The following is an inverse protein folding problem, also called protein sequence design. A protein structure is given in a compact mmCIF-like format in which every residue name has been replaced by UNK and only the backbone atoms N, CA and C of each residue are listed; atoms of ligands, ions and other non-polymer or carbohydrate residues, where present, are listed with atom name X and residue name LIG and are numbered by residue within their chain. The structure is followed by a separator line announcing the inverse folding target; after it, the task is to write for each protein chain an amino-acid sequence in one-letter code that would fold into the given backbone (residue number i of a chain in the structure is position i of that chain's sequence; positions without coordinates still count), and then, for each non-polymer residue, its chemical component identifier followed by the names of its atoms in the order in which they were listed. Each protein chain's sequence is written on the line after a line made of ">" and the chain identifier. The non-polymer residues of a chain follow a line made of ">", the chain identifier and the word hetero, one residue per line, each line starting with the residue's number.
data_IF_134586820167
#
_entry.id   IF_134586820167
#
_cell.length_a   1.000
_cell.length_b   1.000
_cell.length_c   1.000
_cell.angle_alpha   90.00
_cell.angle_beta   90.00
_cell.angle_gamma   90.00
#
_symmetry.space_group_name_H-M   'P 1'
#
loop_
_entity.id
_entity.type
_entity.pdbx_description
1 polymer ?
#
# COMPACT_ATOMS: atom_id res chain seq x y z
N UNK A 1 56.11 -27.51 -28.12
CA UNK A 1 57.17 -26.47 -27.72
C UNK A 1 56.42 -25.22 -28.45
N UNK A 2 57.30 -24.42 -26.78
CA UNK A 2 56.80 -23.06 -26.78
C UNK A 2 55.43 -21.99 -26.06
N UNK A 3 55.85 -21.28 -25.16
CA UNK A 3 54.57 -20.40 -24.66
C UNK A 3 54.75 -19.34 -25.30
N UNK A 4 53.28 -18.96 -24.57
CA UNK A 4 53.37 -17.08 -24.19
C UNK A 4 53.23 -15.88 -24.89
N UNK A 5 52.11 -15.33 -25.15
CA UNK A 5 52.33 -13.97 -25.20
C UNK A 5 50.73 -13.43 -24.48
N UNK A 6 50.23 -13.43 -23.28
CA UNK A 6 49.61 -12.39 -22.28
C UNK A 6 49.32 -10.85 -23.26
N UNK A 7 47.90 -10.99 -23.01
CA UNK A 7 47.14 -9.90 -21.86
C UNK A 7 47.53 -8.17 -22.68
N UNK A 8 46.94 -7.55 -23.28
CA UNK A 8 45.99 -6.26 -23.39
C UNK A 8 44.99 -5.79 -22.74
N UNK A 9 45.16 -5.92 -21.47
CA UNK A 9 43.99 -4.78 -20.35
C UNK A 9 44.35 -3.43 -21.03
N UNK A 10 43.57 -2.86 -21.99
CA UNK A 10 43.66 -1.54 -21.47
C UNK A 10 42.72 -0.40 -21.13
N UNK A 11 43.43 0.63 -20.27
CA UNK A 11 42.97 1.54 -19.68
C UNK A 11 41.27 2.35 -18.98
N UNK A 12 41.26 1.92 -17.96
CA UNK A 12 40.67 2.66 -17.33
C UNK A 12 40.98 4.12 -17.23
N UNK A 13 40.44 4.70 -17.50
CA UNK A 13 40.40 6.37 -17.23
C UNK A 13 39.69 7.09 -18.94
N UNK A 14 38.30 7.93 -18.85
CA UNK A 14 38.12 9.01 -19.50
C UNK A 14 37.10 8.81 -20.55
N UNK A 15 35.85 9.13 -20.97
CA UNK A 15 35.05 9.76 -21.54
C UNK A 15 33.77 9.33 -21.60
N UNK A 16 33.34 10.68 -21.42
CA UNK A 16 32.19 11.30 -20.94
C UNK A 16 31.00 10.39 -21.84
N UNK A 17 29.80 10.25 -21.97
CA UNK A 17 28.34 9.70 -22.14
C UNK A 17 28.05 11.08 -23.53
N UNK A 18 28.03 10.61 -24.06
CA UNK A 18 27.03 10.92 -25.22
C UNK A 18 25.15 11.14 -24.95
N UNK A 19 24.72 11.72 -24.59
CA UNK A 19 23.19 12.05 -23.97
C UNK A 19 22.64 12.26 -26.01
N UNK A 20 22.05 11.39 -26.53
CA UNK A 20 21.12 11.58 -27.91
C UNK A 20 19.91 12.72 -27.03
N UNK A 21 20.03 13.66 -27.75
CA UNK A 21 18.63 14.70 -27.28
C UNK A 21 17.42 14.53 -28.29
N UNK A 22 16.50 14.20 -27.39
CA UNK A 22 14.94 13.53 -27.84
C UNK A 22 13.87 15.27 -28.45
N UNK A 23 14.69 16.25 -28.41
CA UNK A 23 13.90 17.37 -29.27
C UNK A 23 14.51 18.50 -29.68
N UNK A 24 14.85 17.83 -31.11
CA UNK A 24 15.01 18.69 -32.21
C UNK A 24 13.89 17.96 -32.67
N UNK A 25 12.85 18.81 -33.07
CA UNK A 25 11.30 18.20 -33.72
C UNK A 25 11.38 20.16 -34.43
N UNK A 26 11.50 20.38 -35.55
CA UNK A 26 11.93 21.40 -36.30
C UNK A 26 10.42 22.48 -36.71
N UNK A 27 10.25 23.38 -35.74
CA UNK A 27 9.25 24.33 -35.99
C UNK A 27 9.79 25.77 -36.74
N UNK A 28 9.29 25.58 -37.61
CA UNK A 28 9.25 27.30 -38.29
C UNK A 28 9.35 28.43 -37.56
N UNK A 29 10.66 29.30 -37.92
CA UNK A 29 10.68 30.53 -36.87
C UNK A 29 9.95 31.45 -38.19
N UNK A 30 8.85 32.55 -37.33
CA UNK A 30 8.90 33.46 -38.13
C UNK A 30 10.03 34.69 -38.06
N UNK A 31 9.97 35.47 -38.86
CA UNK A 31 10.95 36.36 -39.37
C UNK A 31 11.49 37.68 -37.73
N UNK A 32 12.67 38.15 -37.61
CA UNK A 32 13.04 38.77 -36.48
C UNK A 32 12.77 40.39 -36.54
N UNK A 33 11.92 40.66 -36.37
CA UNK A 33 12.35 42.00 -35.62
C UNK A 33 12.88 42.41 -34.01
N UNK A 34 13.74 43.36 -34.44
CA UNK A 34 15.03 43.84 -33.29
C UNK A 34 14.93 44.63 -32.34
N UNK A 35 15.21 44.46 -31.52
CA UNK A 35 14.99 45.45 -30.11
C UNK A 35 16.09 44.43 -28.62
N UNK A 36 16.64 45.36 -28.36
CA UNK A 36 17.81 44.92 -27.25
C UNK A 36 17.24 44.80 -25.85
N UNK A 37 17.38 43.34 -25.11
CA UNK A 37 17.05 43.29 -24.07
C UNK A 37 17.86 42.14 -23.04
N UNK A 38 18.64 42.96 -22.36
CA UNK A 38 19.20 42.66 -21.12
C UNK A 38 19.28 41.04 -20.72
N UNK A 39 20.33 40.73 -20.70
CA UNK A 39 20.51 39.39 -19.70
C UNK A 39 20.44 39.60 -18.32
N UNK A 40 19.31 38.57 -18.03
CA UNK A 40 18.64 38.74 -16.21
C UNK A 40 19.08 37.14 -16.04
N UNK A 41 20.40 37.16 -15.00
CA UNK A 41 19.92 35.71 -14.46
C UNK A 41 19.21 35.18 -13.23
N UNK A 42 19.27 33.73 -13.07
CA UNK A 42 19.09 33.69 -11.66
C UNK A 42 18.46 34.38 -10.41
N UNK A 43 17.09 34.13 -10.79
CA UNK A 43 16.37 34.41 -8.81
C UNK A 43 15.14 33.31 -8.51
N UNK A 44 15.36 32.48 -8.02
CA UNK A 44 14.31 31.51 -7.16
C UNK A 44 12.77 31.80 -6.55
N UNK A 45 11.94 32.22 -6.68
CA UNK A 45 10.49 32.15 -6.72
C UNK A 45 9.58 31.38 -5.66
N UNK A 46 10.85 31.87 -4.38
CA UNK A 46 9.95 31.67 -2.87
C UNK A 46 10.36 32.82 -2.31
N UNK A 47 9.43 33.12 -1.93
CA UNK A 47 9.07 34.82 -1.44
C UNK A 47 8.87 36.21 -1.88
N UNK A 48 7.55 36.69 -2.15
CA UNK A 48 8.05 37.91 -2.43
C UNK A 48 6.49 38.55 -1.81
N UNK A 49 6.57 39.22 -0.73
CA UNK A 49 5.69 39.89 -0.07
C UNK A 49 6.02 40.96 -0.30
N UNK A 50 5.67 41.92 -0.95
CA UNK A 50 5.21 43.09 -0.93
C UNK A 50 4.93 43.59 -2.72
N UNK A 51 3.58 43.92 -2.97
CA UNK A 51 2.43 45.27 -2.28
C UNK A 51 3.15 46.18 -2.88
N UNK A 52 2.49 46.49 -3.93
CA UNK A 52 1.88 47.57 -4.56
C UNK A 52 0.99 47.98 -5.82
N UNK A 53 0.29 48.17 -6.17
CA UNK A 53 -0.48 49.12 -7.58
C UNK A 53 -0.61 48.84 -9.03
N UNK A 54 -1.83 47.85 -9.18
CA UNK A 54 -2.66 48.87 -10.05
C UNK A 54 -3.56 47.48 -10.71
N UNK A 55 -5.11 48.27 -10.16
CA UNK A 55 -5.75 47.08 -10.95
C UNK A 55 -6.16 47.73 -12.25
N UNK A 56 -6.80 47.11 -13.42
CA UNK A 56 -7.06 47.37 -14.27
C UNK A 56 -8.37 47.36 -14.11
N UNK A 57 -9.69 48.97 -14.38
CA UNK A 57 -10.77 49.02 -14.11
C UNK A 57 -11.29 48.45 -15.06
N UNK A 58 -12.72 47.48 -15.09
CA UNK A 58 -13.62 46.87 -15.51
C UNK A 58 -14.20 45.59 -15.54
N UNK A 59 -14.12 45.07 -14.35
CA UNK A 59 -15.38 43.83 -14.78
C UNK A 59 -16.08 43.84 -13.47
N UNK A 60 -17.78 43.23 -13.86
CA UNK A 60 -17.99 43.46 -12.62
C UNK A 60 -18.47 41.45 -12.05
N UNK A 61 -18.97 41.81 -10.62
CA UNK A 61 -19.11 40.30 -10.15
C UNK A 61 -17.99 39.33 -9.70
N UNK A 62 -17.70 39.52 -8.24
CA UNK A 62 -17.14 38.17 -7.65
C UNK A 62 -18.37 37.37 -7.18
N UNK A 63 -18.53 36.10 -7.83
CA UNK A 63 -18.28 34.91 -7.24
C UNK A 63 -17.26 34.29 -6.48
N UNK A 64 -17.65 33.74 -4.57
CA UNK A 64 -17.65 33.32 -4.23
C UNK A 64 -15.99 32.30 -4.27
N UNK A 65 -14.88 32.75 -3.87
CA UNK A 65 -13.35 32.01 -3.69
C UNK A 65 -13.53 31.90 -2.03
N UNK A 66 -13.92 30.80 -1.57
CA UNK A 66 -13.14 30.79 -0.44
C UNK A 66 -11.57 30.28 0.13
N UNK A 67 -10.72 31.53 0.57
CA UNK A 67 -9.70 31.38 0.68
C UNK A 67 -9.23 31.18 1.93
N UNK A 68 -8.98 30.40 2.78
CA UNK A 68 -8.44 29.68 3.82
C UNK A 68 -7.58 30.96 4.78
N UNK A 69 -8.71 31.73 5.18
CA UNK A 69 -7.72 33.08 6.57
C UNK A 69 -7.84 32.26 7.55
N UNK A 70 -6.70 32.02 8.06
CA UNK A 70 -6.57 32.20 9.49
C UNK A 70 -7.07 33.25 10.22
N UNK A 71 -8.19 33.34 10.71
CA UNK A 71 -8.93 34.51 11.58
C UNK A 71 -7.97 34.92 12.77
N UNK A 72 -7.46 36.30 12.95
CA UNK A 72 -6.65 36.75 14.26
C UNK A 72 -7.44 37.42 15.28
N UNK A 73 -8.46 36.58 15.62
CA UNK A 73 -9.68 36.86 16.40
C UNK A 73 -9.33 35.97 17.70
N UNK A 74 -8.93 34.92 17.77
CA UNK A 74 -8.16 33.68 18.83
C UNK A 74 -7.63 34.37 19.69
N UNK A 75 -7.38 35.20 20.08
CA UNK A 75 -6.27 36.00 20.90
C UNK A 75 -6.82 36.70 22.15
N UNK A 76 -8.18 36.63 22.05
CA UNK A 76 -8.87 37.20 24.08
C UNK A 76 -9.05 36.36 24.85
N UNK A 77 -7.89 36.13 26.00
CA UNK A 77 -8.37 35.49 26.74
C UNK A 77 -9.23 36.42 27.54
N UNK A 78 -10.40 35.50 28.02
CA UNK A 78 -11.21 36.23 28.50
C UNK A 78 -11.94 34.75 29.96
N UNK A 79 -10.93 35.03 30.69
CA UNK A 79 -11.15 34.84 32.42
C UNK A 79 -10.72 33.16 32.46
N UNK A 80 -10.53 33.33 33.90
CA UNK A 80 -10.43 31.66 34.58
C UNK A 80 -11.56 31.08 34.03
N UNK A 81 -12.24 30.01 33.64
CA UNK A 81 -13.42 29.44 34.04
C UNK A 81 -12.72 28.12 34.99
N UNK A 82 -13.14 28.15 36.20
CA UNK A 82 -12.66 27.18 37.15
C UNK A 82 -13.52 25.70 36.60
N UNK A 83 -12.55 24.61 37.12
CA UNK A 83 -12.94 23.42 35.89
C UNK A 83 -14.14 23.18 36.86
N UNK A 84 -15.04 22.71 36.22
CA UNK A 84 -16.25 22.44 36.29
C UNK A 84 -16.28 21.12 36.42
N UNK A 85 -16.72 20.16 37.58
CA UNK A 85 -16.64 19.28 37.91
C UNK A 85 -18.08 18.75 38.00
N UNK A 86 -18.41 18.04 37.41
CA UNK A 86 -19.75 17.36 37.02
C UNK A 86 -20.51 16.77 35.49
N UNK A 87 -21.20 15.86 35.84
CA UNK A 87 -21.44 15.07 34.77
C UNK A 87 -20.84 13.78 34.05
N UNK A 88 -20.84 12.70 34.08
CA UNK A 88 -21.95 11.68 34.77
C UNK A 88 -22.56 11.59 33.40
N UNK A 89 -22.07 11.18 32.38
CA UNK A 89 -23.27 10.63 31.50
C UNK A 89 -22.89 9.09 31.56
N UNK A 90 -24.03 8.48 32.71
CA UNK A 90 -24.33 7.01 32.55
C UNK A 90 -25.14 6.96 30.91
N UNK A 91 -24.94 6.57 29.57
CA UNK A 91 -25.91 5.75 29.11
C UNK A 91 -25.11 4.41 28.65
N UNK A 92 -25.56 3.83 29.36
CA UNK A 92 -25.66 2.15 29.26
C UNK A 92 -25.15 1.32 28.28
N UNK A 93 -24.16 0.78 28.86
CA UNK A 93 -23.35 -0.23 27.99
C UNK A 93 -23.65 -1.69 29.54
N UNK A 94 -25.17 -2.49 29.19
CA UNK A 94 -24.65 -3.74 30.43
C UNK A 94 -23.87 -5.19 29.96
N UNK A 95 -23.10 -5.01 30.66
CA UNK A 95 -22.06 -5.97 30.51
C UNK A 95 -20.36 -5.65 30.00
N UNK A 96 -19.97 -4.56 30.76
CA UNK A 96 -18.10 -4.82 30.91
C UNK A 96 -18.10 -4.16 31.92
N UNK A 97 -17.44 -5.09 32.57
CA UNK A 97 -17.09 -5.19 34.44
C UNK A 97 -16.47 -3.75 34.36
N UNK A 98 -16.94 -2.64 35.06
CA UNK A 98 -16.78 -1.77 35.51
C UNK A 98 -15.73 -1.73 37.07
N UNK A 99 -14.67 -1.00 36.63
CA UNK A 99 -13.83 -1.21 37.73
C UNK A 99 -14.21 -0.41 38.57
N UNK A 100 -14.51 -1.12 39.94
CA UNK A 100 -15.49 -0.99 41.70
C UNK A 100 -14.12 -1.52 42.35
N UNK A 101 -13.58 0.28 42.72
CA UNK A 101 -12.58 0.45 43.51
C UNK A 101 -12.92 0.11 44.90
N UNK A 102 -14.04 -0.28 45.21
CA UNK A 102 -14.30 -0.82 46.73
C UNK A 102 -14.60 -2.24 46.69
N UNK A 103 -14.46 -2.90 45.60
CA UNK A 103 -14.02 -4.55 45.72
C UNK A 103 -12.38 -4.29 45.94
N UNK A 104 -11.55 -3.81 46.01
CA UNK A 104 -9.95 -4.33 46.33
C UNK A 104 -10.16 -4.48 47.74
N UNK A 105 -11.20 -3.29 48.32
CA UNK A 105 -10.62 -3.11 49.66
C UNK A 105 -11.46 -4.29 50.79
N UNK A 106 -12.57 -4.68 50.03
CA UNK A 106 -13.77 -5.52 50.73
C UNK A 106 -12.93 -7.08 50.46
N UNK A 107 -11.82 -7.68 49.08
CA UNK A 107 -11.33 -8.74 48.92
C UNK A 107 -12.41 -9.25 47.80
N UNK A 108 -13.49 -8.55 47.14
CA UNK A 108 -14.49 -9.03 46.36
C UNK A 108 -13.90 -9.04 45.16
N UNK A 109 -12.89 -7.98 44.65
CA UNK A 109 -12.57 -7.76 43.37
C UNK A 109 -12.07 -8.88 42.75
N UNK A 110 -11.97 -8.99 41.39
CA UNK A 110 -10.92 -10.27 40.94
C UNK A 110 -9.97 -10.27 41.12
N UNK A 111 -9.27 -11.26 41.31
CA UNK A 111 -7.46 -11.01 41.89
C UNK A 111 -6.71 -11.17 40.52
N UNK A 112 -5.88 -10.11 40.43
CA UNK A 112 -5.34 -9.83 38.76
C UNK A 112 -4.07 -10.83 39.14
N UNK A 113 -3.85 -12.18 39.48
CA UNK A 113 -2.86 -13.09 40.23
C UNK A 113 -2.80 -14.58 39.38
N UNK A 114 -2.89 -14.25 38.35
CA UNK A 114 -2.83 -15.71 37.09
C UNK A 114 -1.94 -16.10 36.50
N UNK A 115 -1.31 -14.54 36.18
CA UNK A 115 0.23 -14.89 35.34
C UNK A 115 1.34 -15.64 35.42
N UNK A 116 1.67 -16.06 37.01
CA UNK A 116 2.18 -17.65 37.49
C UNK A 116 1.20 -18.69 37.45
N UNK A 117 1.11 -19.54 36.59
CA UNK A 117 -0.13 -21.03 36.70
C UNK A 117 0.83 -22.32 37.86
N UNK A 118 1.15 -21.68 39.12
CA UNK A 118 1.74 -22.69 40.02
C UNK A 118 0.11 -23.16 40.47
N UNK A 119 -0.10 -24.25 40.11
CA UNK A 119 -1.41 -24.83 40.58
C UNK A 119 -2.39 -24.82 41.43
N UNK A 120 -3.63 -25.12 41.80
CA UNK A 120 -4.58 -25.04 42.56
C UNK A 120 -4.08 -26.23 43.50
N UNK A 121 -3.65 -26.64 44.14
CA UNK A 121 -4.80 -28.08 45.36
C UNK A 121 -4.76 -26.79 46.42
N UNK A 122 -6.22 -27.34 46.97
CA UNK A 122 -6.59 -26.93 48.17
C UNK A 122 -5.62 -27.04 50.06
N UNK A 123 -5.90 -26.20 50.11
CA UNK A 123 -5.81 -25.98 51.44
C UNK A 123 -4.46 -26.26 52.14
N UNK A 124 -3.71 -25.17 52.82
CA UNK A 124 -2.74 -25.17 53.97
C UNK A 124 -2.33 -23.90 53.71
N UNK A 125 -2.41 -23.24 55.05
CA UNK A 125 -1.58 -22.13 55.39
C UNK A 125 -0.20 -22.51 55.43
N UNK A 126 0.49 -22.36 54.93
CA UNK A 126 1.75 -22.20 55.45
C UNK A 126 2.51 -21.36 55.92
N UNK A 127 2.90 -21.62 57.39
CA UNK A 127 3.05 -21.16 58.74
C UNK A 127 4.92 -21.30 58.18
N UNK A 128 5.51 -20.19 58.30
CA UNK A 128 6.88 -20.51 57.77
C UNK A 128 7.54 -20.68 59.26
N UNK A 129 8.02 -22.00 58.66
CA UNK A 129 9.25 -22.69 59.44
C UNK A 129 10.92 -21.82 59.30
N UNK A 130 11.44 -21.63 60.43
CA UNK A 130 12.77 -21.37 60.16
C UNK A 130 13.60 -22.46 60.41
N UNK A 131 14.06 -22.84 59.22
CA UNK A 131 14.78 -23.78 58.52
C UNK A 131 16.45 -23.04 57.92
N UNK A 132 17.66 -22.67 58.91
CA UNK A 132 18.47 -23.43 58.55
C UNK A 132 19.06 -24.36 57.76
N UNK A 133 20.00 -23.92 56.42
CA UNK A 133 20.79 -24.71 56.23
C UNK A 133 22.27 -23.38 54.81
N UNK A 134 22.62 -23.48 55.31
CA UNK A 134 23.92 -24.48 55.72
C UNK A 134 24.94 -23.97 54.41
N UNK A 135 26.29 -22.87 54.69
CA UNK A 135 27.21 -23.87 54.08
C UNK A 135 28.12 -23.34 54.88
N UNK A 136 29.36 -23.98 55.25
CA UNK A 136 30.49 -23.84 55.94
C UNK A 136 31.71 -23.38 55.27
N UNK A 137 32.32 -22.63 56.28
CA UNK A 137 33.63 -23.07 56.36
C UNK A 137 33.90 -22.08 57.95
N UNK A 138 35.22 -22.63 58.53
CA UNK A 138 34.88 -23.45 60.14
C UNK A 138 36.37 -22.65 60.05
N UNK A 139 36.32 -22.23 61.56
CA UNK A 139 37.39 -22.47 62.46
C UNK A 139 37.15 -21.44 63.56
N UNK A 140 37.10 -21.99 65.20
CA UNK A 140 37.97 -21.60 66.44
C UNK A 140 36.74 -20.80 67.00
N UNK A 141 35.70 -20.72 68.20
CA UNK A 141 36.08 -20.55 69.73
C UNK A 141 35.36 -19.46 70.38
N UNK A 142 34.76 -19.93 71.87
CA UNK A 142 34.38 -19.30 72.79
C UNK A 142 32.78 -18.29 72.51
N UNK A 143 32.10 -19.63 72.74
CA UNK A 143 30.33 -18.96 73.81
C UNK A 143 31.33 -18.17 74.99
N UNK A 144 31.50 -16.63 74.54
CA UNK A 144 31.14 -15.68 75.54
C UNK A 144 30.19 -15.26 75.48
N UNK A 145 29.36 -14.52 76.62
CA UNK A 145 28.40 -13.81 76.50
C UNK A 145 28.17 -12.51 76.10
N UNK A 146 26.95 -12.46 75.14
CA UNK A 146 27.09 -11.89 74.02
C UNK A 146 27.00 -10.03 75.05
N UNK A 147 28.11 -9.46 74.19
CA UNK A 147 28.55 -8.00 74.29
C UNK A 147 27.57 -7.80 73.44
N UNK A 148 26.29 -6.96 73.84
CA UNK A 148 25.62 -6.11 72.98
C UNK A 148 26.58 -5.15 72.55
N UNK A 149 27.62 -5.20 71.56
CA UNK A 149 27.93 -4.70 70.81
C UNK A 149 26.78 -3.94 70.38
N UNK A 150 26.88 -2.81 70.70
CA UNK A 150 26.04 -1.40 70.12
C UNK A 150 26.88 -1.52 68.76
N UNK A 151 26.01 -1.54 68.21
CA UNK A 151 26.02 -0.98 66.55
C UNK A 151 25.83 -0.05 66.94
N UNK A 152 27.16 1.22 67.15
CA UNK A 152 26.81 2.53 66.42
C UNK A 152 25.88 3.27 66.12
N UNK A 153 24.67 4.13 66.87
CA UNK A 153 23.80 4.26 66.45
C UNK A 153 24.53 5.53 65.34
N UNK A 154 24.64 4.82 64.02
CA UNK A 154 24.76 5.29 62.88
C UNK A 154 23.59 6.39 62.74
N UNK A 155 23.78 7.63 63.22
CA UNK A 155 22.89 8.29 63.69
C UNK A 155 22.13 8.56 62.42
N UNK A 156 21.14 9.55 62.38
CA UNK A 156 20.08 10.24 61.44
C UNK A 156 21.18 10.96 60.35
N UNK A 157 22.60 10.46 59.96
CA UNK A 157 23.03 11.07 58.83
C UNK A 157 22.73 10.24 57.48
N UNK A 158 21.68 10.16 57.38
CA UNK A 158 20.95 9.85 56.12
C UNK A 158 21.08 11.34 55.55
N UNK A 159 22.03 11.42 54.18
CA UNK A 159 21.76 12.70 53.92
C UNK A 159 20.96 13.09 53.33
N UNK A 160 20.38 14.30 53.15
CA UNK A 160 19.06 14.46 52.32
C UNK A 160 19.11 13.62 50.95
N UNK A 161 20.67 13.65 50.05
CA UNK A 161 20.66 13.30 48.93
C UNK A 161 20.38 11.52 48.81
N UNK A 162 20.69 10.83 49.85
CA UNK A 162 20.32 9.48 49.85
C UNK A 162 18.80 9.17 50.80
N UNK A 163 17.76 10.26 51.11
CA UNK A 163 16.68 10.22 51.53
C UNK A 163 16.15 10.76 50.30
N UNK A 164 16.47 11.09 49.47
CA UNK A 164 16.00 12.06 47.94
C UNK A 164 16.33 10.35 47.19
N UNK A 165 17.37 10.02 46.95
CA UNK A 165 17.24 8.42 46.32
C UNK A 165 16.26 7.60 46.49
N UNK A 166 16.04 7.22 48.14
CA UNK A 166 14.83 6.17 48.50
C UNK A 166 13.65 7.10 47.89
N UNK A 167 13.28 8.20 47.39
CA UNK A 167 12.15 8.26 46.96
C UNK A 167 11.87 8.05 45.64
N UNK A 168 10.30 7.86 45.33
CA UNK A 168 10.26 7.13 43.68
C UNK A 168 10.66 8.40 42.84
N UNK A 169 10.49 9.21 43.30
CA UNK A 169 10.96 10.59 42.15
C UNK A 169 12.70 10.49 42.05
N UNK A 170 13.53 10.54 43.33
CA UNK A 170 15.05 10.36 43.07
C UNK A 170 15.45 9.42 42.19
N UNK A 171 14.56 7.68 42.60
CA UNK A 171 14.71 6.47 41.78
C UNK A 171 14.42 6.82 40.09
N UNK A 172 13.35 7.73 39.88
CA UNK A 172 12.98 7.99 38.05
C UNK A 172 14.07 8.81 37.37
N UNK A 173 14.35 9.87 38.06
CA UNK A 173 15.67 11.11 38.07
C UNK A 173 17.00 10.29 37.88
N UNK A 174 17.44 9.53 38.95
CA UNK A 174 18.70 8.77 38.74
C UNK A 174 18.59 7.42 37.31
N UNK A 175 17.62 7.07 37.29
CA UNK A 175 17.22 6.17 35.98
C UNK A 175 17.49 7.32 34.70
N UNK A 176 17.00 8.16 34.52
CA UNK A 176 16.69 9.52 33.64
C UNK A 176 18.11 9.33 33.06
N UNK A 177 18.93 9.82 34.11
CA UNK A 177 20.36 10.39 33.96
C UNK A 177 21.18 9.24 33.86
N UNK A 178 21.24 8.10 34.28
CA UNK A 178 21.99 6.46 34.24
C UNK A 178 21.75 6.83 32.63
N UNK A 179 20.69 6.78 31.97
CA UNK A 179 20.10 6.87 30.55
C UNK A 179 20.79 7.90 29.76
N UNK A 180 20.88 8.43 30.07
CA UNK A 180 21.72 9.77 29.50
C UNK A 180 22.81 9.50 29.65
N UNK A 181 23.44 9.02 30.66
CA UNK A 181 25.27 8.95 30.40
C UNK A 181 25.42 7.69 29.56
N UNK A 182 24.81 6.50 29.49
CA UNK A 182 24.81 5.31 28.56
C UNK A 182 24.60 5.89 26.80
N UNK A 183 23.78 6.82 27.08
CA UNK A 183 23.41 7.18 25.55
C UNK A 183 24.20 8.31 25.18
N UNK A 184 24.64 8.90 26.05
CA UNK A 184 26.09 9.81 25.83
C UNK A 184 27.09 8.73 25.50
N UNK A 185 27.64 8.05 26.44
CA UNK A 185 28.88 6.92 25.73
C UNK A 185 28.46 5.93 24.98
N UNK A 186 27.57 5.72 24.52
CA UNK A 186 26.80 4.99 23.44
C UNK A 186 27.38 5.89 21.95
N UNK A 187 27.17 7.12 22.13
CA UNK A 187 27.24 7.57 20.77
C UNK A 187 28.63 8.46 20.51
N UNK A 188 29.61 8.44 21.55
CA UNK A 188 30.66 8.45 21.73
C UNK A 188 31.74 6.96 20.97
N UNK A 189 30.15 6.02 20.96
CA UNK A 189 31.35 4.86 21.15
C UNK A 189 31.92 4.37 22.15
N UNK A 190 31.96 4.42 23.25
CA UNK A 190 33.10 3.53 24.69
C UNK A 190 31.63 2.63 25.28
N UNK A 191 30.82 2.62 24.63
CA UNK A 191 30.44 1.20 24.69
C UNK A 191 28.90 0.57 23.83
N UNK A 192 29.25 -0.32 23.76
CA UNK A 192 28.63 -1.80 22.50
C UNK A 192 26.74 -1.16 22.97
N UNK A 193 26.07 -1.20 22.02
CA UNK A 193 24.08 -1.30 22.28
C UNK A 193 23.99 -2.70 23.37
N UNK A 194 23.57 -2.39 24.59
CA UNK A 194 23.04 -3.42 25.86
C UNK A 194 24.12 -3.97 26.59
N UNK A 195 25.34 -2.89 26.24
CA UNK A 195 26.52 -3.21 26.98
C UNK A 195 27.22 -4.72 26.68
N UNK A 196 26.94 -5.33 25.57
CA UNK A 196 27.68 -6.17 24.86
C UNK A 196 29.08 -5.09 24.07
N UNK A 197 30.23 -5.67 24.48
CA UNK A 197 31.30 -5.02 23.80
C UNK A 197 31.61 -5.26 22.33
N UNK A 198 30.73 -5.78 21.48
CA UNK A 198 30.34 -6.46 20.11
C UNK A 198 29.56 -5.57 19.38
N UNK A 199 28.91 -4.96 19.76
CA UNK A 199 28.38 -4.31 19.17
C UNK A 199 28.05 -2.59 19.10
N UNK A 200 29.10 -2.89 18.56
CA UNK A 200 29.24 -1.68 18.33
C UNK A 200 28.43 -0.22 17.37
N UNK A 201 29.03 1.08 17.27
CA UNK A 201 27.54 1.31 16.38
C UNK A 201 28.15 1.29 15.19
N UNK A 202 29.21 1.20 14.81
CA UNK A 202 29.40 0.38 13.31
C UNK A 202 28.94 -1.11 12.76
N UNK A 203 29.11 -2.06 13.58
CA UNK A 203 28.07 -2.94 13.59
C UNK A 203 26.60 -2.89 13.37
N UNK A 204 26.21 -1.66 14.23
CA UNK A 204 24.74 -1.31 13.89
C UNK A 204 24.34 -0.94 13.03
N UNK A 205 24.77 0.14 12.10
CA UNK A 205 24.97 0.68 10.96
C UNK A 205 24.82 -0.50 10.10
N UNK A 206 25.92 -1.40 9.89
CA UNK A 206 25.89 -2.51 8.70
C UNK A 206 24.83 -3.51 9.23
N UNK A 207 24.11 -3.62 10.37
CA UNK A 207 22.99 -4.64 10.81
C UNK A 207 21.87 -4.15 10.19
N UNK A 208 22.11 -2.53 10.33
CA UNK A 208 20.44 -2.17 10.06
C UNK A 208 20.35 -1.68 8.93
N UNK A 209 21.83 -1.76 7.60
CA UNK A 209 21.36 -1.62 6.59
C UNK A 209 21.24 -2.99 5.66
N UNK A 210 21.95 -4.23 6.80
CA UNK A 210 21.54 -5.00 6.10
C UNK A 210 19.90 -5.67 6.14
N UNK A 211 19.38 -5.39 7.01
CA UNK A 211 18.19 -5.65 7.57
C UNK A 211 16.99 -5.30 6.58
N UNK A 212 17.51 -3.77 6.29
CA UNK A 212 17.17 -3.16 4.87
C UNK A 212 16.98 -3.52 3.35
N UNK A 213 18.17 -4.31 3.62
CA UNK A 213 18.39 -5.04 1.85
C UNK A 213 17.64 -6.11 2.29
N UNK A 214 17.88 -6.74 2.95
CA UNK A 214 16.97 -8.24 2.90
C UNK A 214 15.36 -7.70 3.09
N UNK A 215 14.42 -6.79 4.18
CA UNK A 215 13.16 -6.14 3.49
C UNK A 215 13.51 -5.78 1.85
N UNK A 216 14.47 -4.78 1.32
CA UNK A 216 13.89 -4.69 -0.26
C UNK A 216 13.91 -5.71 -0.83
N UNK A 217 14.82 -7.22 -0.86
CA UNK A 217 14.68 -8.08 -1.77
C UNK A 217 13.25 -9.15 -1.54
N UNK A 218 12.45 -8.87 -0.17
CA UNK A 218 11.58 -9.81 0.11
C UNK A 218 10.16 -8.62 -0.39
N UNK A 219 10.63 -7.92 -0.13
CA UNK A 219 9.16 -6.69 -1.33
C UNK A 219 9.49 -7.04 -2.64
N UNK A 220 10.80 -7.19 -3.41
CA UNK A 220 11.30 -7.32 -4.79
C UNK A 220 10.41 -8.56 -5.23
N UNK A 221 10.22 -9.68 -4.15
CA UNK A 221 9.59 -10.96 -4.77
C UNK A 221 8.39 -10.52 -4.21
N UNK A 222 7.67 -10.42 -3.02
CA UNK A 222 5.99 -10.09 -2.64
C UNK A 222 5.58 -9.49 -3.40
N UNK A 223 6.10 -8.18 -3.84
CA UNK A 223 5.14 -7.30 -4.66
C UNK A 223 4.62 -7.95 -5.78
N UNK A 224 3.53 -7.81 -6.31
CA UNK A 224 2.92 -8.89 -7.62
C UNK A 224 3.09 -7.66 -8.51
N UNK A 225 3.68 -8.27 -9.79
CA UNK A 225 3.60 -7.56 -10.99
C UNK A 225 2.26 -8.10 -11.69
N UNK A 226 2.31 -6.73 -13.11
CA UNK A 226 1.03 -6.96 -13.78
C UNK A 226 1.32 -8.17 -15.09
N UNK A 227 0.39 -8.85 -15.02
CA UNK A 227 0.55 -10.03 -15.86
C UNK A 227 0.38 -9.45 -17.17
N UNK A 228 0.91 -10.36 -18.24
CA UNK A 228 0.79 -9.91 -19.82
C UNK A 228 -0.83 -10.61 -19.79
N UNK A 229 -1.31 -9.77 -21.19
CA UNK A 229 -2.69 -10.34 -21.77
C UNK A 229 -2.09 -10.83 -23.20
N UNK A 230 -2.68 -11.75 -23.71
CA UNK A 230 -2.89 -12.09 -24.98
C UNK A 230 -3.94 -12.76 -25.39
N UNK A 231 -4.11 -12.93 -26.82
CA UNK A 231 -5.54 -13.54 -27.44
C UNK A 231 -5.15 -14.39 -28.36
N UNK A 232 -6.28 -15.64 -28.05
CA UNK A 232 -5.76 -16.38 -28.84
C UNK A 232 -6.45 -15.78 -30.38
N UNK A 233 -5.04 -16.36 -31.20
CA UNK A 233 -5.31 -15.81 -32.49
C UNK A 233 -6.16 -16.67 -33.36
N UNK A 234 -6.67 -17.80 -33.32
CA UNK A 234 -7.89 -18.24 -34.09
C UNK A 234 -9.22 -17.73 -33.54
N UNK A 235 -9.48 -17.92 -32.25
CA UNK A 235 -10.79 -18.05 -31.82
C UNK A 235 -10.75 -16.81 -30.71
N UNK A 236 -10.55 -15.60 -30.82
CA UNK A 236 -10.41 -14.81 -29.80
C UNK A 236 -12.12 -14.68 -28.98
N UNK A 237 -13.30 -14.70 -29.89
CA UNK A 237 -14.59 -14.83 -29.25
C UNK A 237 -15.08 -16.33 -28.93
N UNK A 238 -15.46 -16.83 -28.19
CA UNK A 238 -16.54 -18.05 -28.39
C UNK A 238 -17.92 -17.88 -27.83
N UNK A 239 -18.44 -18.76 -28.20
CA UNK A 239 -19.99 -18.51 -27.21
C UNK A 239 -20.26 -18.93 -26.07
N UNK A 240 -21.29 -17.72 -25.50
CA UNK A 240 -21.66 -17.80 -24.08
C UNK A 240 -21.94 -19.08 -23.43
N UNK A 241 -21.91 -20.10 -22.90
CA UNK A 241 -22.18 -21.13 -21.86
C UNK A 241 -22.77 -21.46 -20.49
N UNK A 242 -23.43 -21.73 -20.60
CA UNK A 242 -24.37 -21.99 -18.84
C UNK A 242 -25.07 -21.25 -19.00
N UNK A 243 -25.49 -20.46 -17.65
CA UNK A 243 -26.38 -19.54 -17.23
C UNK A 243 -26.21 -18.26 -18.00
N UNK A 244 -24.67 -17.90 -18.14
CA UNK A 244 -24.99 -16.47 -18.92
C UNK A 244 -25.40 -16.40 -20.55
N UNK A 245 -25.55 -17.48 -20.84
CA UNK A 245 -26.12 -17.53 -22.26
C UNK A 245 -27.39 -17.17 -22.43
N UNK A 246 -28.11 -17.73 -21.21
CA UNK A 246 -29.44 -17.76 -20.75
C UNK A 246 -29.88 -15.55 -20.40
N UNK A 247 -28.99 -15.00 -20.02
CA UNK A 247 -29.19 -13.91 -19.32
C UNK A 247 -29.14 -12.54 -20.49
N UNK A 248 -28.69 -12.75 -21.84
CA UNK A 248 -29.03 -12.19 -22.68
C UNK A 248 -29.61 -12.74 -24.32
N UNK A 249 -31.06 -12.45 -24.64
CA UNK A 249 -31.16 -12.83 -25.49
C UNK A 249 -30.22 -12.55 -26.76
N UNK A 250 -29.65 -13.31 -27.49
CA UNK A 250 -29.52 -13.05 -29.18
C UNK A 250 -30.34 -12.64 -29.94
N UNK A 251 -30.36 -10.86 -30.43
CA UNK A 251 -31.25 -10.58 -31.35
C UNK A 251 -30.65 -9.32 -31.99
N UNK A 252 -30.90 -9.25 -33.23
CA UNK A 252 -30.32 -8.14 -33.84
C UNK A 252 -31.85 -7.93 -35.08
N UNK A 253 -32.15 -6.41 -34.90
CA UNK A 253 -33.02 -5.62 -35.05
C UNK A 253 -32.65 -4.80 -36.35
N UNK A 254 -32.86 -4.39 -37.42
CA UNK A 254 -33.13 -3.08 -38.17
C UNK A 254 -33.67 -1.80 -37.73
N UNK A 255 -34.83 -2.24 -37.18
CA UNK A 255 -35.52 -0.74 -36.92
C UNK A 255 -36.42 -0.94 -35.55
N UNK A 256 -36.14 -0.45 -34.67
CA UNK A 256 -34.28 0.10 -34.88
C UNK A 256 -33.37 -0.56 -34.68
N UNK A 257 -32.32 -0.27 -35.29
CA UNK A 257 -31.11 -0.89 -35.26
C UNK A 257 -30.40 -1.17 -34.22
N UNK A 258 -30.28 -1.99 -33.46
CA UNK A 258 -29.85 -2.82 -32.38
C UNK A 258 -29.40 -4.35 -32.69
N UNK A 259 -28.78 -4.59 -31.58
CA UNK A 259 -27.94 -5.81 -31.08
C UNK A 259 -27.84 -6.12 -30.11
N UNK A 260 -28.17 -7.56 -30.07
CA UNK A 260 -27.65 -7.84 -28.12
C UNK A 260 -27.41 -9.27 -28.32
N UNK A 261 -26.28 -9.54 -27.39
CA UNK A 261 -26.15 -11.15 -27.20
C UNK A 261 -24.75 -11.52 -26.47
N UNK A 262 -25.18 -12.49 -25.71
CA UNK A 262 -23.71 -12.84 -24.93
C UNK A 262 -22.52 -13.85 -25.48
N UNK A 263 -21.12 -13.17 -25.35
CA UNK A 263 -20.14 -13.99 -25.64
C UNK A 263 -19.38 -14.31 -24.58
N UNK A 264 -18.25 -15.02 -24.69
CA UNK A 264 -17.29 -14.94 -24.06
C UNK A 264 -15.71 -14.99 -24.77
N UNK A 265 -14.94 -14.14 -24.17
CA UNK A 265 -13.71 -13.85 -24.92
C UNK A 265 -12.69 -14.74 -23.92
N UNK A 266 -12.13 -15.66 -25.02
CA UNK A 266 -10.53 -16.07 -24.80
C UNK A 266 -9.05 -15.38 -24.17
N UNK A 267 -8.86 -14.93 -22.98
CA UNK A 267 -8.08 -14.45 -22.74
C UNK A 267 -6.53 -15.55 -22.28
N UNK A 268 -5.62 -15.06 -22.90
CA UNK A 268 -4.68 -16.00 -22.37
C UNK A 268 -3.97 -14.96 -21.58
N UNK A 269 -3.74 -15.36 -20.25
CA UNK A 269 -3.07 -14.71 -19.07
C UNK A 269 -1.62 -15.13 -18.61
N UNK A 270 -0.34 -14.59 -18.95
CA UNK A 270 0.90 -14.76 -18.63
C UNK A 270 1.88 -14.41 -17.02
N UNK A 271 1.18 -15.43 -16.02
CA UNK A 271 1.82 -14.65 -14.76
C UNK A 271 3.49 -15.70 -14.73
N UNK A 272 4.26 -15.25 -15.83
CA UNK A 272 5.71 -15.83 -15.69
C UNK A 272 6.43 -15.09 -14.90
N UNK A 273 6.31 -13.66 -14.73
CA UNK A 273 6.92 -12.81 -14.38
C UNK A 273 6.68 -12.93 -12.34
N UNK A 274 5.90 -13.56 -12.36
CA UNK A 274 5.12 -13.62 -10.65
C UNK A 274 5.70 -14.90 -10.04
N UNK A 275 6.17 -14.43 -8.57
CA UNK A 275 6.89 -15.45 -8.35
C UNK A 275 5.25 -16.13 -7.02
N UNK A 276 4.34 -15.04 -6.91
CA UNK A 276 3.22 -15.94 -5.77
C UNK A 276 2.17 -15.30 -6.79
N UNK A 277 1.01 -16.18 -6.31
CA UNK A 277 -0.60 -16.39 -7.37
C UNK A 277 -0.79 -15.22 -7.03
N UNK A 278 -1.58 -14.70 -8.63
CA UNK A 278 -2.33 -13.35 -8.14
C UNK A 278 -3.87 -13.42 -8.33
N UNK A 279 -3.88 -12.62 -7.55
CA UNK A 279 -5.48 -12.40 -6.75
C UNK A 279 -6.03 -11.46 -7.95
N UNK A 280 -6.83 -11.29 -9.07
CA UNK A 280 -7.56 -9.91 -9.87
C UNK A 280 -8.74 -10.13 -8.75
N UNK A 281 -8.85 -8.67 -8.15
CA UNK A 281 -10.31 -8.16 -7.57
C UNK A 281 -11.06 -8.18 -9.02
N UNK A 282 -11.03 -7.20 -9.62
CA UNK A 282 -11.86 -6.75 -10.81
C UNK A 282 -11.11 -6.99 -12.16
N UNK A 283 -11.83 -7.24 -12.92
CA UNK A 283 -10.86 -7.57 -14.19
C UNK A 283 -12.28 -6.93 -15.76
N UNK A 284 -12.39 -5.80 -15.62
CA UNK A 284 -13.15 -5.34 -16.23
C UNK A 284 -12.82 -5.29 -18.08
N UNK A 285 -13.32 -5.32 -19.46
CA UNK A 285 -13.26 -4.93 -20.28
C UNK A 285 -14.21 -4.43 -20.93
N UNK A 286 -13.51 -3.84 -21.84
CA UNK A 286 -14.49 -2.79 -23.02
C UNK A 286 -14.52 -3.20 -24.49
N UNK A 287 -15.79 -3.37 -25.26
CA UNK A 287 -14.92 -3.41 -26.62
C UNK A 287 -15.80 -2.65 -27.45
N UNK A 288 -14.79 -1.85 -28.14
CA UNK A 288 -15.06 -1.23 -29.19
C UNK A 288 -14.86 -1.57 -30.71
N UNK A 289 -15.74 -1.20 -31.26
CA UNK A 289 -15.53 -1.31 -32.83
C UNK A 289 -14.33 -0.58 -33.56
N UNK A 290 -13.45 -1.41 -34.31
CA UNK A 290 -12.46 -0.88 -34.62
C UNK A 290 -12.45 0.38 -35.47
N UNK A 291 -13.52 0.17 -36.52
CA UNK A 291 -13.79 1.43 -37.54
C UNK A 291 -14.41 2.89 -36.81
N UNK A 292 -15.56 2.13 -36.40
CA UNK A 292 -16.45 3.52 -35.69
C UNK A 292 -15.78 3.65 -34.46
N UNK A 293 -14.79 3.23 -33.66
CA UNK A 293 -14.41 3.47 -32.01
C UNK A 293 -16.11 3.35 -31.24
N UNK A 294 -17.14 2.74 -31.53
CA UNK A 294 -17.91 2.69 -30.55
C UNK A 294 -17.97 1.84 -30.02
N UNK A 295 -18.25 1.88 -28.56
CA UNK A 295 -18.12 1.06 -27.85
C UNK A 295 -19.91 -0.05 -27.96
N UNK A 296 -19.13 -1.29 -28.04
CA UNK A 296 -20.64 -2.63 -28.72
C UNK A 296 -20.33 -3.88 -27.43
N UNK A 297 -19.48 -3.71 -26.63
CA UNK A 297 -19.56 -4.55 -25.29
C UNK A 297 -19.33 -4.73 -24.33
N UNK A 298 -19.42 -4.85 -23.02
CA UNK A 298 -18.96 -5.08 -21.76
C UNK A 298 -19.03 -6.10 -21.01
N UNK A 299 -17.81 -6.08 -20.29
CA UNK A 299 -17.49 -7.63 -19.07
C UNK A 299 -17.03 -7.29 -18.27
N UNK A 300 -17.31 -7.98 -17.20
CA UNK A 300 -16.58 -8.00 -15.99
C UNK A 300 -16.46 -9.19 -15.25
N UNK A 301 -15.50 -9.63 -14.88
CA UNK A 301 -14.90 -10.55 -13.95
C UNK A 301 -14.24 -10.69 -12.42
N UNK A 302 -15.10 -11.03 -11.64
CA UNK A 302 -14.95 -10.82 -9.68
C UNK A 302 -13.46 -11.93 -9.35
N UNK A 303 -12.88 -11.37 -9.01
CA UNK A 303 -12.16 -12.03 -7.43
C UNK A 303 -11.37 -13.96 -8.57
N UNK A 304 -10.77 -13.59 -9.72
CA UNK A 304 -10.02 -14.60 -10.03
C UNK A 304 -8.38 -14.70 -9.12
N UNK A 305 -8.28 -15.77 -9.38
CA UNK A 305 -7.31 -16.44 -8.81
C UNK A 305 -6.61 -17.22 -9.46
N UNK A 306 -4.96 -16.69 -10.22
CA UNK A 306 -4.15 -17.23 -11.04
C UNK A 306 -3.07 -18.24 -10.25
N UNK A 307 -2.65 -18.99 -10.59
CA UNK A 307 -1.86 -19.46 -10.56
C UNK A 307 0.32 -18.59 -11.02
N UNK A 308 0.84 -18.86 -10.36
CA UNK A 308 1.97 -18.08 -10.46
C UNK A 308 2.91 -18.58 -11.72
N UNK A 309 3.73 -18.31 -12.26
CA UNK A 309 4.24 -18.86 -13.07
C UNK A 309 3.52 -20.02 -14.42
N UNK A 310 2.33 -19.81 -14.70
CA UNK A 310 1.82 -20.50 -15.86
C UNK A 310 1.21 -19.40 -16.82
N UNK A 311 0.60 -20.06 -17.88
CA UNK A 311 0.03 -19.61 -18.96
C UNK A 311 -1.46 -20.22 -18.50
N UNK A 312 -2.00 -18.99 -18.09
CA UNK A 312 -3.61 -19.59 -17.59
C UNK A 312 -4.87 -19.16 -18.76
N UNK A 313 -5.74 -19.72 -19.36
CA UNK A 313 -7.06 -19.47 -20.27
C UNK A 313 -7.73 -19.32 -19.46
N UNK A 314 -8.47 -17.71 -19.39
CA UNK A 314 -9.54 -17.17 -19.03
C UNK A 314 -10.92 -17.01 -19.65
N UNK A 315 -11.77 -17.99 -19.67
CA UNK A 315 -13.05 -16.95 -20.35
C UNK A 315 -13.80 -16.15 -19.51
N UNK A 316 -13.68 -14.92 -19.93
CA UNK A 316 -14.09 -13.41 -19.65
C UNK A 316 -15.69 -13.23 -20.29
N UNK A 317 -16.83 -13.61 -19.62
CA UNK A 317 -18.08 -13.06 -20.45
C UNK A 317 -18.40 -11.69 -20.82
N UNK A 318 -18.26 -11.76 -21.89
CA UNK A 318 -18.76 -10.03 -22.33
C UNK A 318 -20.42 -10.48 -22.96
N UNK A 319 -21.03 -9.01 -22.50
CA UNK A 319 -22.41 -8.72 -23.01
C UNK A 319 -22.09 -7.84 -24.44
N UNK A 320 -22.00 -8.08 -25.20
CA UNK A 320 -22.17 -6.95 -26.33
C UNK A 320 -24.30 -6.58 -26.52
N UNK A 321 -24.08 -5.18 -26.60
CA UNK A 321 -25.06 -4.43 -26.83
C UNK A 321 -24.75 -3.31 -27.70
N UNK A 322 -25.95 -2.71 -28.37
CA UNK A 322 -25.31 -1.65 -29.47
C UNK A 322 -26.97 -1.54 -30.01
N UNK A 323 -27.03 0.10 -29.80
CA UNK A 323 -28.24 0.78 -30.18
C UNK A 323 -27.93 2.20 -31.27
N UNK A 324 -28.37 2.11 -32.42
CA UNK A 324 -28.17 2.71 -33.51
C UNK A 324 -29.88 3.19 -33.78
N UNK A 325 -29.92 4.42 -34.67
CA UNK A 325 -30.99 4.98 -35.00
C UNK A 325 -31.82 4.27 -36.36
N UNK A 326 -30.58 4.15 -37.30
CA UNK A 326 -30.99 3.42 -38.54
C UNK A 326 -29.91 2.00 -39.07
N UNK A 327 -30.36 1.35 -39.68
CA UNK A 327 -29.47 0.62 -40.15
C UNK A 327 -28.40 0.60 -40.67
N UNK A 328 -28.22 2.21 -41.43
CA UNK A 328 -27.46 2.54 -42.28
C UNK A 328 -25.86 2.68 -41.34
N UNK A 329 -25.86 2.65 -40.19
CA UNK A 329 -24.56 2.60 -39.11
C UNK A 329 -23.57 1.65 -39.27
N UNK A 330 -22.57 2.72 -39.49
CA UNK A 330 -21.16 1.68 -39.89
C UNK A 330 -20.88 0.30 -38.27
N UNK A 331 -21.39 0.79 -37.57
CA UNK A 331 -20.77 0.02 -36.18
C UNK A 331 -22.07 -1.41 -36.62
N UNK A 332 -23.16 -0.73 -36.83
CA UNK A 332 -24.44 -1.99 -36.81
C UNK A 332 -23.81 -2.61 -37.94
N UNK A 333 -23.59 -2.50 -38.98
CA UNK A 333 -23.64 -3.30 -40.00
C UNK A 333 -22.22 -3.90 -40.17
N UNK A 334 -21.26 -3.26 -39.88
CA UNK A 334 -20.26 -4.42 -39.46
C UNK A 334 -20.10 -6.06 -38.61
N UNK A 335 -21.23 -5.60 -37.67
CA UNK A 335 -21.62 -6.85 -37.06
C UNK A 335 -22.58 -7.81 -37.22
N UNK A 336 -23.58 -6.78 -37.55
CA UNK A 336 -24.90 -7.62 -38.87
C UNK A 336 -24.03 -8.54 -39.55
N UNK A 337 -23.47 -7.93 -40.58
CA UNK A 337 -22.27 -8.71 -41.68
C UNK A 337 -21.66 -10.11 -41.42
N UNK A 338 -20.94 -9.49 -40.51
CA UNK A 338 -19.91 -10.86 -39.24
C UNK A 338 -20.95 -11.54 -38.83
N UNK A 339 -22.07 -11.62 -38.71
CA UNK A 339 -22.71 -12.44 -37.68
C UNK A 339 -23.70 -12.84 -38.58
N UNK A 340 -24.02 -12.42 -39.94
CA UNK A 340 -24.85 -13.13 -40.76
C UNK A 340 -24.56 -14.65 -40.88
N UNK A 341 -25.76 -15.52 -41.03
CA UNK A 341 -25.63 -16.59 -41.39
C UNK A 341 -24.96 -17.29 -43.05
N UNK A 342 -24.02 -17.72 -42.38
CA UNK A 342 -22.70 -18.06 -43.75
C UNK A 342 -23.37 -18.55 -45.02
N UNK A 343 -24.70 -19.03 -45.20
CA UNK A 343 -25.05 -19.59 -46.60
C UNK A 343 -25.52 -18.09 -47.53
N UNK A 344 -25.75 -16.86 -46.59
CA UNK A 344 -25.98 -16.05 -47.65
C UNK A 344 -24.43 -15.13 -48.03
N UNK A 345 -23.56 -15.82 -47.91
CA UNK A 345 -22.32 -15.53 -48.51
C UNK A 345 -21.74 -16.19 -49.88
N UNK A 346 -21.32 -16.00 -50.74
CA UNK A 346 -21.07 -16.79 -51.81
C UNK A 346 -19.54 -17.07 -51.65
N UNK A 347 -19.52 -18.30 -51.27
CA UNK A 347 -18.51 -19.63 -50.81
C UNK A 347 -18.64 -19.77 -49.08
N UNK A 348 -19.18 -19.27 -48.50
CA UNK A 348 -19.60 -19.41 -47.18
C UNK A 348 -18.41 -18.51 -45.98
N UNK A 349 -17.89 -17.91 -46.21
CA UNK A 349 -17.26 -17.43 -45.95
C UNK A 349 -18.10 -15.66 -45.50
N UNK A 350 -17.63 -15.60 -43.82
CA UNK A 350 -17.96 -14.20 -43.28
C UNK A 350 -17.18 -13.32 -42.87
N UNK A 351 -17.04 -12.21 -43.03
CA UNK A 351 -16.18 -11.23 -42.88
C UNK A 351 -15.99 -11.04 -40.98
N UNK A 352 -14.88 -11.28 -40.93
CA UNK A 352 -14.27 -11.22 -39.13
C UNK A 352 -14.63 -9.69 -39.21
N UNK A 353 -15.00 -10.12 -37.75
CA UNK A 353 -15.22 -8.81 -36.54
C UNK A 353 -13.93 -8.25 -36.38
N UNK A 354 -13.50 -7.00 -36.44
CA UNK A 354 -12.70 -6.46 -36.31
C UNK A 354 -13.17 -5.42 -34.74
N UNK A 355 -12.35 -5.33 -34.22
CA UNK A 355 -12.15 -4.71 -32.33
C UNK A 355 -10.94 -4.05 -32.15
N UNK A 356 -11.27 -3.41 -31.03
CA UNK A 356 -10.31 -3.34 -29.86
C UNK A 356 -10.64 -3.44 -28.40
N UNK A 357 -10.10 -3.99 -27.91
CA UNK A 357 -10.45 -4.66 -26.43
C UNK A 357 -9.45 -3.72 -25.65
N UNK A 358 -10.19 -2.87 -24.46
CA UNK A 358 -9.33 -2.62 -23.74
C UNK A 358 -9.76 -3.28 -22.34
N UNK A 359 -9.06 -3.35 -21.34
CA UNK A 359 -9.08 -4.03 -20.48
C UNK A 359 -8.33 -3.54 -19.26
N UNK A 360 -9.43 -3.03 -18.22
CA UNK A 360 -8.90 -2.57 -17.08
C UNK A 360 -8.68 -3.52 -15.92
N UNK A 361 -7.30 -3.78 -15.32
CA UNK A 361 -6.93 -4.68 -14.59
C UNK A 361 -6.51 -3.90 -13.15
N UNK A 362 -7.36 -4.68 -11.66
CA UNK A 362 -7.34 -4.43 -10.52
C UNK A 362 -6.79 -5.46 -9.70
N UNK A 363 -5.51 -5.44 -9.56
CA UNK A 363 -4.52 -6.73 -8.63
C UNK A 363 -4.68 -6.42 -7.48
N UNK A 364 -4.65 -7.74 -6.68
CA UNK A 364 -4.57 -7.10 -5.15
C UNK A 364 -3.33 -7.16 -4.40
N UNK A 365 -2.95 -5.82 -4.11
CA UNK A 365 -1.57 -5.85 -3.54
C UNK A 365 -0.77 -4.60 -4.50
N UNK A 366 -1.01 -4.65 -5.61
CA UNK A 366 -0.52 -3.10 -6.61
C UNK A 366 -2.16 -1.91 -5.96
N UNK A 367 -1.47 -0.69 -6.06
CA UNK A 367 -2.61 0.67 -5.17
C UNK A 367 -2.80 0.51 -6.52
N UNK A 368 -2.47 0.98 -7.90
CA UNK A 368 -2.91 1.32 -8.73
C UNK A 368 -4.09 0.08 -10.11
N UNK A 369 -4.71 0.92 -10.70
CA UNK A 369 -5.47 0.20 -11.74
C UNK A 369 -4.75 0.07 -12.74
N UNK A 370 -4.06 -1.01 -13.61
CA UNK A 370 -3.66 -1.07 -14.62
C UNK A 370 -4.67 -1.13 -15.93
N UNK A 371 -4.23 -0.71 -17.14
CA UNK A 371 -4.86 -0.35 -18.40
C UNK A 371 -4.42 -1.21 -19.45
N UNK A 372 -4.44 -1.71 -20.13
CA UNK A 372 -4.06 -2.74 -21.51
C UNK A 372 -5.06 -2.50 -22.29
N UNK A 373 -4.78 -2.24 -24.07
CA UNK A 373 -5.54 -2.32 -25.00
C UNK A 373 -5.33 -3.36 -26.30
N UNK A 374 -5.66 -3.98 -26.57
CA UNK A 374 -5.67 -4.96 -28.26
C UNK A 374 -6.14 -5.24 -29.07
N UNK A 375 -5.82 -5.06 -30.22
CA UNK A 375 -6.72 -5.33 -31.36
C UNK A 375 -7.04 -6.31 -31.88
N UNK A 376 -7.81 -6.78 -32.84
CA UNK A 376 -8.52 -7.98 -33.50
C UNK A 376 -8.74 -7.45 -34.27
N UNK A 377 -8.16 -7.56 -35.69
CA UNK A 377 -8.93 -7.66 -37.11
C UNK A 377 -9.41 -8.70 -38.03
N UNK A 378 -9.73 -9.90 -37.17
CA UNK A 378 -10.17 -11.04 -37.61
C UNK A 378 -10.91 -12.13 -36.57
N UNK A 379 -11.63 -11.42 -36.30
CA UNK A 379 -12.16 -12.51 -35.70
C UNK A 379 -13.64 -13.29 -35.80
N UNK A 380 -13.75 -14.63 -35.56
CA UNK A 380 -15.48 -15.25 -36.49
C UNK A 380 -16.24 -14.67 -35.33
N UNK A 381 -17.50 -14.50 -35.93
CA UNK A 381 -18.75 -13.99 -34.68
C UNK A 381 -19.10 -15.48 -33.86
N UNK A 382 -19.35 -15.25 -32.65
CA UNK A 382 -19.55 -16.01 -31.65
C UNK A 382 -20.93 -16.82 -31.70
N UNK A 383 -22.21 -16.02 -32.62
CA UNK A 383 -23.57 -16.62 -33.06
C UNK A 383 -23.08 -16.50 -34.51
N UNK A 384 -24.87 -17.01 -34.65
CA UNK A 384 -24.94 -17.15 -36.11
C UNK A 384 -26.32 -17.02 -36.60
N UNK A 385 -26.65 -15.77 -37.01
CA UNK A 385 -28.06 -15.44 -37.27
C UNK A 385 -28.88 -16.86 -38.00
N UNK A 386 -30.26 -16.73 -37.64
CA UNK A 386 -30.99 -17.66 -38.70
C UNK A 386 -31.25 -17.56 -40.27
N UNK A 387 -31.21 -18.06 -40.71
CA UNK A 387 -31.33 -17.66 -42.39
C UNK A 387 -32.24 -16.51 -43.20
N UNK A 388 -33.37 -16.36 -41.58
CA UNK A 388 -34.58 -15.84 -42.49
C UNK A 388 -34.71 -14.33 -41.16
N UNK A 389 -33.16 -14.37 -40.45
CA UNK A 389 -33.43 -12.62 -39.89
C UNK A 389 -32.93 -12.16 -40.67
N UNK A 390 -34.05 -10.95 -41.05
CA UNK A 390 -33.73 -9.79 -41.16
C UNK A 390 -33.87 -8.84 -40.48
#
# INVERSE_FOLDING_TARGET
>A
MDYDRKSAVSSFYGGRRSSGDALNRDYAAPPPTAGPQSRRDSSSSFFNPAGTGTLPRGAAEPAHVQNAGYNRMSYFDAGREEPVKGGHDEEEHPNEGGWDVFADFNNAGPRYSHAFGIGHNEASYQQLSPQLTGKMDEESSTQGPVEMVTVPALGAEWGKDELKDMTKRGRREKKSENFGRKWKAFHRGEYGLFGRKWLTRRLLVFTVFAICAVIGIVLAFVIPRVPGFSLNGRTPLVSATGWFNQSIPAEFNRAPANFSFPAAISLQVDTNSNFLPLVLKDLDAQVYDLDSFRLVGTGHLNHTKLQAKTFTNILMPLNFTYLATNDSDQTWNNWYNACKNKIQYTGGNRPGLRFRLNIDINVAGLPTKHSTATTVTNAPCPIELSPNAN
#
